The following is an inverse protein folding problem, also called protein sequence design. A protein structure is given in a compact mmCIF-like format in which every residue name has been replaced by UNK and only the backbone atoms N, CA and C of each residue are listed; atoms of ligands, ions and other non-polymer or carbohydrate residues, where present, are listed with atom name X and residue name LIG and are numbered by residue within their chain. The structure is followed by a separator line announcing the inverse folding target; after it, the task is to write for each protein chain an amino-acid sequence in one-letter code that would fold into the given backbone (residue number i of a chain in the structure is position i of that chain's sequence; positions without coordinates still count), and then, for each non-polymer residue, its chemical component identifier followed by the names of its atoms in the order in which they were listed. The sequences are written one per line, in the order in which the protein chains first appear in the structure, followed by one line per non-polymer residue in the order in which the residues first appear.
data_IF_722442041044
#
_entry.id   IF_722442041044
#
_cell.length_a   1.000
_cell.length_b   1.000
_cell.length_c   1.000
_cell.angle_alpha   90.00
_cell.angle_beta   90.00
_cell.angle_gamma   90.00
#
_symmetry.space_group_name_H-M   'P 1'
#
loop_
_entity.id
_entity.type
_entity.pdbx_description
1 polymer ?
#
# COMPACT_ATOMS: atom_id res chain seq x y z
N UNK A 1 52.05 17.57 12.68
CA UNK A 1 51.53 16.82 10.90
C UNK A 1 50.94 15.69 10.63
N UNK A 2 51.97 14.82 11.33
CA UNK A 2 52.34 12.97 10.93
C UNK A 2 51.50 11.79 11.91
N UNK A 3 50.66 12.09 13.29
CA UNK A 3 50.01 11.28 13.82
C UNK A 3 48.60 11.69 13.49
N UNK A 4 47.96 12.49 12.83
CA UNK A 4 46.38 12.33 12.23
C UNK A 4 46.14 11.63 11.37
N UNK A 5 46.96 11.24 10.23
CA UNK A 5 47.02 10.49 9.31
C UNK A 5 46.61 9.30 9.35
N UNK A 6 47.56 8.72 10.29
CA UNK A 6 47.59 6.93 10.64
C UNK A 6 46.04 6.94 11.24
N UNK A 7 45.99 7.66 12.34
CA UNK A 7 44.55 7.01 12.90
C UNK A 7 43.13 7.10 11.93
N UNK A 8 43.37 8.06 11.31
CA UNK A 8 42.09 7.95 10.07
C UNK A 8 42.14 6.64 8.69
N UNK A 9 43.58 6.63 8.67
CA UNK A 9 43.50 4.96 7.94
C UNK A 9 42.95 3.85 8.40
N UNK A 10 43.64 3.59 9.91
CA UNK A 10 43.41 2.83 10.66
C UNK A 10 41.85 2.76 10.78
N UNK A 11 41.01 3.92 11.15
CA UNK A 11 39.78 3.44 11.47
C UNK A 11 38.73 3.46 10.04
N UNK A 12 39.02 4.04 8.93
CA UNK A 12 39.17 3.77 7.41
C UNK A 12 39.19 2.31 6.97
N UNK A 13 40.18 1.55 7.45
CA UNK A 13 40.72 0.30 7.60
C UNK A 13 39.80 -0.97 8.59
N UNK A 14 39.37 -0.50 9.82
CA UNK A 14 38.66 -1.26 10.74
C UNK A 14 37.07 -1.27 10.09
N UNK A 15 36.73 0.00 9.67
CA UNK A 15 35.58 0.12 9.21
C UNK A 15 34.95 -0.68 7.77
N UNK A 16 36.17 -0.75 6.95
CA UNK A 16 36.28 -1.97 5.80
C UNK A 16 36.34 -3.49 5.92
N UNK A 17 37.02 -3.78 7.00
CA UNK A 17 37.03 -5.02 7.72
C UNK A 17 36.20 -5.42 8.08
N UNK A 18 35.11 -4.74 8.97
CA UNK A 18 33.92 -4.54 9.74
C UNK A 18 32.95 -4.98 8.58
N UNK A 19 32.89 -4.24 7.39
CA UNK A 19 32.17 -4.06 6.48
C UNK A 19 32.23 -5.64 6.12
N UNK A 20 33.85 -6.39 5.75
CA UNK A 20 34.01 -7.55 4.92
C UNK A 20 33.80 -8.55 5.89
N UNK A 21 33.49 -8.97 7.28
CA UNK A 21 32.72 -9.74 8.09
C UNK A 21 31.01 -10.19 7.76
N UNK A 22 30.25 -9.43 7.89
CA UNK A 22 28.72 -9.56 6.97
C UNK A 22 28.55 -10.04 5.86
N UNK A 23 28.50 -11.48 6.02
CA UNK A 23 27.82 -12.23 5.15
C UNK A 23 27.81 -11.92 3.31
N UNK A 24 28.84 -12.34 3.29
CA UNK A 24 28.98 -12.22 1.41
C UNK A 24 27.28 -13.01 0.57
N UNK A 25 26.06 -12.51 0.93
CA UNK A 25 24.81 -12.87 0.56
C UNK A 25 25.21 -12.65 -0.89
N UNK A 26 25.40 -13.63 -1.72
CA UNK A 26 25.16 -13.19 -3.20
C UNK A 26 24.01 -12.52 -3.77
N UNK A 27 24.35 -11.03 -4.14
CA UNK A 27 23.56 -10.43 -4.93
C UNK A 27 22.65 -11.20 -6.03
N UNK A 28 21.43 -11.70 -6.08
CA UNK A 28 20.45 -12.18 -7.22
C UNK A 28 19.81 -10.83 -8.26
N UNK A 29 20.99 -10.96 -8.88
CA UNK A 29 20.00 -9.98 -9.87
C UNK A 29 18.83 -10.34 -10.95
N UNK A 30 17.89 -9.03 -11.33
CA UNK A 30 16.61 -9.30 -11.93
C UNK A 30 16.76 -10.26 -13.23
N UNK A 31 17.72 -10.66 -13.57
CA UNK A 31 17.68 -11.55 -14.73
C UNK A 31 18.20 -12.70 -14.68
N UNK A 32 18.70 -13.17 -13.03
CA UNK A 32 19.68 -13.88 -12.95
C UNK A 32 18.13 -14.86 -12.41
N UNK A 33 18.90 -16.66 -12.50
CA UNK A 33 18.02 -17.76 -12.81
C UNK A 33 18.18 -18.04 -11.07
N UNK A 34 17.25 -18.11 -10.39
CA UNK A 34 16.99 -18.90 -8.87
C UNK A 34 16.48 -20.40 -9.03
N UNK A 35 16.97 -21.39 -8.50
CA UNK A 35 16.73 -22.62 -8.37
C UNK A 35 15.12 -22.70 -7.60
N UNK A 36 14.60 -23.45 -8.76
CA UNK A 36 13.10 -23.40 -8.03
C UNK A 36 12.76 -23.96 -6.84
N UNK A 37 13.18 -24.27 -5.76
CA UNK A 37 13.43 -25.19 -4.68
C UNK A 37 13.95 -24.02 -3.46
N UNK A 38 14.04 -22.79 -4.23
CA UNK A 38 14.80 -21.19 -3.51
C UNK A 38 13.47 -20.64 -4.03
N UNK A 39 13.49 -20.40 -5.17
CA UNK A 39 12.46 -19.04 -5.73
C UNK A 39 11.39 -19.10 -5.40
N UNK A 40 10.53 -20.77 -5.13
CA UNK A 40 9.29 -20.76 -4.20
C UNK A 40 8.78 -20.57 -2.99
N UNK A 41 9.97 -20.47 -1.97
CA UNK A 41 9.93 -19.82 -0.84
C UNK A 41 10.31 -18.84 -0.75
N UNK A 42 10.80 -18.09 -1.53
CA UNK A 42 11.01 -16.56 -1.44
C UNK A 42 9.93 -15.88 -2.36
N UNK A 43 8.87 -16.57 -3.28
CA UNK A 43 7.77 -16.41 -3.53
C UNK A 43 6.44 -16.08 -2.76
N UNK A 44 6.69 -17.28 -1.76
CA UNK A 44 5.52 -17.23 -0.70
C UNK A 44 6.01 -16.09 0.51
N UNK A 45 7.21 -16.05 0.79
CA UNK A 45 7.52 -14.88 1.23
C UNK A 45 7.15 -13.74 0.62
N UNK A 46 7.64 -13.17 -0.23
CA UNK A 46 6.57 -11.96 -1.14
C UNK A 46 5.18 -11.74 -0.59
N UNK A 47 4.74 -13.03 -0.76
CA UNK A 47 2.99 -12.82 -0.57
C UNK A 47 2.21 -12.84 0.44
N UNK A 48 3.20 -13.44 1.44
CA UNK A 48 2.96 -13.48 2.92
C UNK A 48 3.18 -11.97 3.20
N UNK A 49 4.58 -11.34 3.15
CA UNK A 49 4.76 -9.56 3.57
C UNK A 49 3.73 -9.10 3.59
N UNK A 50 2.98 -9.19 2.13
CA UNK A 50 1.68 -7.96 1.90
C UNK A 50 0.14 -8.57 2.13
N UNK A 51 0.53 -10.13 2.73
CA UNK A 51 -0.89 -10.68 3.20
C UNK A 51 -1.94 -9.68 4.06
N UNK A 52 -1.07 -9.46 5.23
CA UNK A 52 -2.07 -8.21 6.38
C UNK A 52 -2.51 -6.89 5.54
N UNK A 53 -1.90 -6.45 4.58
CA UNK A 53 -1.86 -5.30 3.92
C UNK A 53 -3.06 -5.34 2.59
N UNK A 54 -2.93 -7.04 1.78
CA UNK A 54 -3.95 -7.60 0.43
C UNK A 54 -5.53 -7.59 1.83
N UNK A 55 -5.37 -8.26 2.56
CA UNK A 55 -6.39 -8.78 3.29
C UNK A 55 -7.53 -7.75 4.08
N UNK A 56 -6.52 -6.44 4.82
CA UNK A 56 -7.25 -5.56 5.09
C UNK A 56 -7.90 -4.28 4.63
N UNK A 57 -7.76 -4.10 3.03
CA UNK A 57 -8.72 -3.69 2.29
C UNK A 57 -9.97 -4.04 2.26
N UNK A 58 -9.87 -5.09 1.64
CA UNK A 58 -11.22 -6.28 1.81
C UNK A 58 -12.10 -6.48 3.05
N UNK A 59 -11.49 -6.25 4.00
CA UNK A 59 -12.02 -6.23 5.31
C UNK A 59 -12.99 -5.08 5.43
N UNK A 60 -12.23 -3.66 5.24
CA UNK A 60 -12.61 -2.42 5.75
C UNK A 60 -13.77 -2.13 5.08
N UNK A 61 -13.76 -2.85 3.11
CA UNK A 61 -14.53 -2.05 2.43
C UNK A 61 -15.71 -2.98 2.01
N UNK A 62 -16.02 -4.18 2.73
CA UNK A 62 -16.59 -5.52 2.11
C UNK A 62 -16.94 -6.26 1.05
N UNK A 63 -15.35 -5.61 0.38
CA UNK A 63 -14.75 -7.03 -0.68
C UNK A 63 -14.28 -8.23 -0.71
N UNK A 64 -14.52 -8.78 -1.47
CA UNK A 64 -13.71 -10.32 -1.18
C UNK A 64 -12.56 -10.38 -0.77
N UNK A 65 -11.95 -10.82 0.15
CA UNK A 65 -10.48 -11.35 0.82
C UNK A 65 -10.01 -12.23 -0.52
N UNK A 66 -10.21 -13.94 -1.07
CA UNK A 66 -10.07 -14.11 -1.86
C UNK A 66 -9.87 -13.73 -3.31
N UNK A 67 -10.79 -12.64 -3.58
CA UNK A 67 -10.64 -11.76 -4.83
C UNK A 67 -9.73 -10.80 -4.44
N UNK A 68 -9.40 -10.17 -3.52
CA UNK A 68 -8.16 -9.55 -3.42
C UNK A 68 -6.88 -10.31 -3.37
N UNK A 69 -7.04 -11.29 -2.81
CA UNK A 69 -5.34 -11.95 -3.39
C UNK A 69 -5.47 -12.49 -5.12
N UNK A 70 -6.64 -12.93 -5.56
CA UNK A 70 -6.51 -13.13 -6.63
C UNK A 70 -6.08 -12.30 -7.78
N UNK A 71 -6.42 -11.06 -7.63
CA UNK A 71 -6.31 -9.73 -8.23
C UNK A 71 -4.69 -9.57 -8.56
N UNK A 72 -4.37 -9.28 -6.95
CA UNK A 72 -2.80 -9.23 -6.70
C UNK A 72 -1.98 -10.47 -7.47
N UNK A 73 -2.46 -11.59 -7.42
CA UNK A 73 -1.66 -12.26 -8.65
C UNK A 73 -1.66 -12.06 -9.90
N UNK A 74 -2.63 -11.85 -10.25
CA UNK A 74 -3.25 -11.32 -11.87
C UNK A 74 -2.55 -9.99 -12.00
N UNK A 75 -2.48 -9.24 -11.33
CA UNK A 75 -1.91 -7.83 -10.73
C UNK A 75 -0.58 -8.10 -11.46
N UNK A 76 0.65 -8.94 -10.39
CA UNK A 76 1.33 -8.83 -10.44
C UNK A 76 2.11 -9.47 -11.69
N UNK A 77 1.33 -10.96 -12.58
CA UNK A 77 1.50 -11.22 -13.90
C UNK A 77 1.46 -10.22 -14.67
N UNK A 78 0.24 -9.26 -14.82
CA UNK A 78 0.24 -8.55 -16.30
C UNK A 78 1.40 -7.27 -15.81
N UNK A 79 1.99 -6.91 -14.87
CA UNK A 79 2.83 -5.94 -14.34
C UNK A 79 4.34 -6.30 -14.86
N UNK A 80 4.36 -7.34 -14.68
CA UNK A 80 5.72 -8.04 -15.18
C UNK A 80 5.37 -8.46 -16.65
N UNK A 81 4.57 -8.94 -17.40
CA UNK A 81 4.56 -9.00 -18.74
C UNK A 81 4.64 -7.66 -19.39
N UNK A 82 4.17 -6.27 -18.77
CA UNK A 82 4.10 -5.15 -19.41
C UNK A 82 5.21 -4.39 -19.36
N UNK A 83 5.84 -4.67 -18.02
CA UNK A 83 7.65 -4.21 -18.03
C UNK A 83 8.56 -5.12 -18.58
N UNK A 84 8.06 -6.19 -19.31
CA UNK A 84 8.97 -7.48 -19.99
C UNK A 84 9.99 -8.42 -18.45
N UNK A 85 9.45 -8.36 -17.18
CA UNK A 85 10.26 -8.86 -16.51
C UNK A 85 11.47 -8.08 -16.22
N UNK A 86 11.72 -6.87 -16.55
CA UNK A 86 12.92 -5.64 -15.84
C UNK A 86 12.73 -5.14 -14.57
N UNK A 87 11.27 -4.98 -14.28
CA UNK A 87 10.87 -4.01 -12.74
C UNK A 87 10.55 -5.46 -11.90
N UNK A 88 11.19 -6.06 -10.48
CA UNK A 88 11.06 -6.68 -9.88
C UNK A 88 10.01 -5.82 -8.87
N UNK A 89 8.43 -6.48 -9.23
CA UNK A 89 7.83 -5.97 -8.19
C UNK A 89 6.73 -7.33 -8.01
N UNK A 90 5.54 -6.75 -6.66
CA UNK A 90 4.49 -7.23 -6.74
C UNK A 90 3.55 -6.29 -6.18
N UNK A 91 2.38 -6.59 -6.83
CA UNK A 91 1.08 -5.73 -6.86
C UNK A 91 0.26 -5.99 -5.86
N UNK A 92 -0.50 -5.05 -4.64
CA UNK A 92 -1.83 -6.37 -4.30
C UNK A 92 -2.54 -4.71 -3.93
N UNK A 93 -3.38 -4.95 -2.83
CA UNK A 93 -4.27 -3.80 -2.85
C UNK A 93 -3.96 -2.16 -2.35
N UNK A 94 -4.61 -1.56 -2.40
CA UNK A 94 -4.00 -0.10 -2.49
C UNK A 94 -4.68 0.72 -1.26
N UNK A 95 -4.39 0.75 -0.09
CA UNK A 95 -5.04 1.99 0.93
C UNK A 95 -5.78 3.27 0.55
N UNK A 96 -5.31 4.19 0.08
CA UNK A 96 -5.76 4.76 -0.71
C UNK A 96 -7.07 5.33 -1.50
N UNK A 97 -7.66 3.95 -1.25
CA UNK A 97 -8.84 3.91 -1.73
C UNK A 97 -9.84 3.02 -1.11
N UNK A 98 -9.63 3.03 0.05
CA UNK A 98 -10.60 2.32 1.35
C UNK A 98 -11.88 3.28 1.52
N UNK A 99 -11.43 4.80 2.28
CA UNK A 99 -12.51 5.76 2.24
C UNK A 99 -13.30 6.01 1.13
N UNK A 100 -12.77 6.52 -0.21
CA UNK A 100 -13.05 6.58 -1.60
C UNK A 100 -14.28 5.19 -1.71
N UNK A 101 -13.96 4.27 -1.65
CA UNK A 101 -14.64 2.77 -1.95
C UNK A 101 -16.07 2.64 -0.65
N UNK A 102 -15.93 3.29 0.14
CA UNK A 102 -16.21 3.14 1.42
C UNK A 102 -17.26 4.14 1.17
N UNK A 103 -17.31 5.44 0.96
CA UNK A 103 -18.02 6.30 0.73
C UNK A 103 -18.85 6.29 -0.67
N UNK A 104 -18.42 5.63 -1.67
CA UNK A 104 -19.31 5.29 -2.59
C UNK A 104 -20.16 4.55 -2.72
N UNK A 105 -19.92 3.54 -2.17
CA UNK A 105 -20.86 2.36 -1.32
C UNK A 105 -21.92 2.48 -0.42
N UNK A 106 -21.93 3.66 0.78
CA UNK A 106 -22.56 4.31 0.89
C UNK A 106 -23.81 5.24 0.60
N UNK A 107 -23.07 5.87 -0.10
CA UNK A 107 -23.75 6.75 -1.23
C UNK A 107 -24.82 5.78 -2.26
N UNK A 108 -24.31 5.18 -3.16
CA UNK A 108 -24.89 4.18 -3.91
C UNK A 108 -25.75 2.80 -3.54
N UNK A 109 -25.39 3.12 -2.39
CA UNK A 109 -26.31 1.53 -1.82
C UNK A 109 -25.88 0.00 -2.69
N UNK A 110 -24.54 0.46 -3.05
CA UNK A 110 -24.07 -0.91 -3.58
C UNK A 110 -22.67 -0.77 -4.18
N UNK A 111 -21.58 -2.20 -3.47
CA UNK A 111 -20.23 -2.23 -3.66
C UNK A 111 -20.16 -2.23 -5.37
N UNK A 112 -20.97 -3.03 -5.92
CA UNK A 112 -20.68 -3.56 -7.56
C UNK A 112 -20.91 -1.48 -8.59
N UNK A 113 -21.44 -0.69 -7.59
CA UNK A 113 -21.39 0.67 -8.40
C UNK A 113 -20.24 1.00 -7.52
N UNK A 114 -19.75 0.80 -6.54
CA UNK A 114 -18.41 1.18 -6.36
C UNK A 114 -16.75 0.96 -7.48
N UNK A 115 -17.58 -0.33 -7.59
CA UNK A 115 -16.08 -0.97 -8.50
C UNK A 115 -15.97 -0.54 -9.75
N UNK A 116 -16.81 0.66 -10.56
CA UNK A 116 -17.27 1.23 -11.74
C UNK A 116 -15.94 2.44 -11.34
N UNK A 117 -16.07 3.02 -9.91
CA UNK A 117 -14.81 4.00 -9.95
C UNK A 117 -13.49 2.96 -9.71
N UNK A 118 -13.35 2.03 -9.33
CA UNK A 118 -11.98 1.46 -9.31
C UNK A 118 -11.33 0.90 -11.05
N UNK A 119 -12.73 0.85 -11.95
CA UNK A 119 -12.31 0.51 -13.18
C UNK A 119 -11.59 1.84 -13.89
N UNK A 120 -12.16 2.64 -13.77
CA UNK A 120 -11.85 4.15 -14.54
C UNK A 120 -10.68 4.56 -13.54
N UNK A 121 -10.49 4.44 -11.87
CA UNK A 121 -9.13 5.30 -11.52
C UNK A 121 -7.79 3.99 -12.33
N UNK A 122 -8.12 2.92 -12.89
CA UNK A 122 -6.54 2.08 -13.79
C UNK A 122 -6.94 2.73 -14.82
N UNK A 123 -7.81 3.03 -15.70
CA UNK A 123 -8.02 3.92 -16.86
C UNK A 123 -7.00 5.72 -16.75
N UNK A 124 -7.34 5.89 -15.49
CA UNK A 124 -6.58 6.93 -15.16
C UNK A 124 -5.50 6.79 -14.96
N UNK A 125 -4.57 5.88 -14.17
CA UNK A 125 -3.01 5.14 -14.26
C UNK A 125 -2.84 5.21 -15.86
N UNK A 126 -3.35 4.64 -16.60
CA UNK A 126 -3.32 4.49 -18.14
C UNK A 126 -2.96 5.62 -19.18
N UNK A 127 -3.91 6.81 -18.50
CA UNK A 127 -3.85 8.10 -19.41
C UNK A 127 -2.76 8.75 -18.65
N UNK A 128 -2.57 8.93 -17.22
CA UNK A 128 -1.38 9.35 -16.88
C UNK A 128 0.02 8.90 -17.72
N UNK A 129 -0.42 7.66 -17.75
CA UNK A 129 1.11 6.52 -18.11
C UNK A 129 1.15 6.91 -19.51
N UNK A 130 0.43 7.25 -20.54
CA UNK A 130 0.67 7.80 -21.90
C UNK A 130 0.50 9.32 -21.64
N UNK A 131 0.24 10.11 -21.20
CA UNK A 131 0.59 11.46 -20.90
C UNK A 131 2.22 11.94 -20.38
N UNK A 132 2.54 11.07 -19.78
CA UNK A 132 4.03 11.04 -19.10
C UNK A 132 5.19 10.25 -20.14
N UNK A 133 4.49 9.16 -20.97
CA UNK A 133 5.12 9.09 -22.06
C UNK A 133 5.42 9.72 -23.43
N UNK A 134 4.58 10.95 -23.46
CA UNK A 134 4.53 12.35 -24.41
C UNK A 134 5.04 13.49 -23.93
N UNK A 135 5.15 13.90 -22.73
CA UNK A 135 5.24 15.02 -21.96
C UNK A 135 6.46 14.97 -20.74
N UNK A 136 6.54 14.07 -20.78
CA UNK A 136 7.84 13.66 -19.19
C UNK A 136 6.81 13.69 -17.98
N UNK A 137 7.66 13.44 -17.28
CA UNK A 137 7.41 14.14 -15.44
C UNK A 137 7.50 15.48 -14.99
N UNK A 138 7.76 16.25 -15.22
CA UNK A 138 7.40 17.55 -15.50
C UNK A 138 6.52 18.75 -14.94
N UNK A 139 5.25 18.06 -15.95
CA UNK A 139 3.93 18.72 -15.37
C UNK A 139 3.16 17.67 -14.28
N UNK A 140 3.68 16.55 -13.88
CA UNK A 140 2.97 15.95 -12.30
C UNK A 140 4.23 16.41 -11.27
N UNK A 141 5.02 16.86 -11.26
CA UNK A 141 5.93 17.81 -10.19
C UNK A 141 5.64 19.31 -10.07
N UNK A 142 4.86 19.88 -10.97
CA UNK A 142 4.35 20.67 -11.19
C UNK A 142 2.87 21.21 -10.79
N UNK A 143 2.09 20.27 -10.80
CA UNK A 143 0.61 20.04 -10.33
C UNK A 143 1.02 19.27 -8.86
N UNK A 144 1.39 18.03 -8.16
CA UNK A 144 1.60 17.81 -7.47
C UNK A 144 2.83 17.39 -6.93
N UNK A 145 3.56 19.22 -6.05
CA UNK A 145 4.66 19.01 -5.47
C UNK A 145 4.75 18.31 -4.37
N UNK A 146 6.08 17.95 -3.98
CA UNK A 146 6.04 16.81 -2.60
C UNK A 146 5.56 17.39 -1.70
N UNK A 147 5.67 18.38 -1.31
CA UNK A 147 4.89 19.09 0.15
C UNK A 147 3.34 18.56 0.13
N UNK A 148 2.88 18.75 -1.32
CA UNK A 148 1.01 18.02 -1.33
C UNK A 148 0.84 16.45 -1.45
N UNK A 149 2.26 15.90 -2.15
CA UNK A 149 1.80 14.68 -1.73
C UNK A 149 2.04 13.92 -0.37
N UNK A 150 3.08 14.76 0.53
CA UNK A 150 3.67 14.17 1.40
C UNK A 150 2.20 14.16 2.43
N UNK A 151 1.95 15.46 2.33
CA UNK A 151 0.71 15.85 3.19
C UNK A 151 -0.81 15.23 2.81
N UNK A 152 -0.73 14.65 1.52
CA UNK A 152 -1.81 14.18 1.44
C UNK A 152 -1.69 12.32 1.87
N UNK A 153 -0.61 11.67 2.01
CA UNK A 153 -0.20 10.68 2.73
C UNK A 153 -0.64 10.62 4.14
N UNK A 154 -0.21 11.36 4.50
CA UNK A 154 -0.35 11.96 6.05
C UNK A 154 -1.90 11.83 6.10
N UNK A 155 -2.43 12.45 5.79
CA UNK A 155 -4.68 12.74 5.62
C UNK A 155 -4.96 11.18 5.61
N UNK A 156 -3.86 10.31 4.52
CA UNK A 156 -4.57 8.33 4.29
C UNK A 156 -4.48 8.05 5.18
N UNK A 157 -2.76 8.08 6.01
CA UNK A 157 -2.89 7.11 7.82
C UNK A 157 -3.27 7.77 8.65
N UNK A 158 -3.47 9.07 8.82
CA UNK A 158 -4.16 9.66 9.88
C UNK A 158 -6.15 9.63 9.99
N UNK A 159 -6.25 9.68 9.02
CA UNK A 159 -7.73 10.11 8.48
C UNK A 159 -8.41 8.41 8.55
N UNK A 160 -7.80 7.18 8.54
CA UNK A 160 -8.05 5.79 8.74
C UNK A 160 -7.89 5.88 10.12
N UNK A 161 -7.37 6.14 10.72
CA UNK A 161 -7.26 6.35 12.56
C UNK A 161 -8.50 5.98 13.41
N UNK A 162 -9.26 6.17 13.09
CA UNK A 162 -10.72 6.82 14.16
C UNK A 162 -10.79 5.33 13.63
N UNK A 163 -11.17 4.40 12.44
CA UNK A 163 -12.18 3.40 11.73
C UNK A 163 -10.70 2.47 12.69
N UNK A 164 -9.25 2.44 12.72
CA UNK A 164 -8.27 1.18 13.42
C UNK A 164 -8.98 1.29 14.64
N UNK A 165 -9.30 2.72 15.54
CA UNK A 165 -9.01 2.95 16.77
C UNK A 165 -10.46 1.99 16.95
N UNK A 166 -11.63 1.93 16.43
CA UNK A 166 -12.83 1.33 16.89
C UNK A 166 -12.77 -0.21 16.24
N UNK A 167 -12.41 -0.51 15.35
CA UNK A 167 -11.82 -2.18 15.67
C UNK A 167 -11.46 -2.53 16.74
N UNK A 168 -10.05 -1.77 16.75
CA UNK A 168 -9.64 -2.15 18.26
C UNK A 168 -9.56 -1.88 19.66
N UNK A 169 -10.75 -0.99 20.03
CA UNK A 169 -11.11 -0.60 21.29
C UNK A 169 -12.75 -1.28 21.18
N UNK A 170 -13.50 -1.02 19.83
CA UNK A 170 -15.03 -1.23 20.34
C UNK A 170 -15.27 -2.73 20.40
N UNK A 171 -16.29 -3.27 20.73
CA UNK A 171 -17.25 -4.32 20.89
C UNK A 171 -18.51 -4.31 19.92
N UNK A 172 -18.93 -4.96 19.92
CA UNK A 172 -19.75 -5.61 18.99
C UNK A 172 -21.32 -4.50 18.81
N UNK A 173 -21.38 -4.05 20.50
CA UNK A 173 -22.58 -2.95 20.90
C UNK A 173 -21.88 -1.34 20.67
N UNK A 174 -20.67 -1.14 20.27
CA UNK A 174 -20.16 -0.26 19.76
C UNK A 174 -19.41 0.36 21.26
N UNK A 175 -19.67 0.08 22.04
CA UNK A 175 -18.64 0.22 23.21
C UNK A 175 -17.32 -0.30 23.56
N UNK A 176 -17.17 0.28 23.87
CA UNK A 176 -15.38 0.16 24.55
C UNK A 176 -15.35 -1.04 25.38
N UNK A 177 -14.68 -1.93 25.07
CA UNK A 177 -14.47 -3.30 25.18
C UNK A 177 -13.04 -3.83 25.39
N UNK A 178 -12.91 -4.04 26.63
CA UNK A 178 -11.46 -4.47 27.39
C UNK A 178 -11.09 -5.74 26.62
N UNK A 179 -11.88 -6.67 26.21
CA UNK A 179 -11.54 -7.82 25.80
C UNK A 179 -10.68 -7.55 24.49
N UNK A 180 -11.74 -6.55 23.78
CA UNK A 180 -11.00 -6.20 21.95
C UNK A 180 -9.77 -5.12 22.10
N UNK A 181 -9.62 -4.44 23.42
CA UNK A 181 -8.57 -3.44 23.40
C UNK A 181 -7.08 -4.32 24.14
N UNK A 182 -7.31 -5.31 24.65
CA UNK A 182 -6.11 -6.43 25.35
C UNK A 182 -5.48 -6.75 23.58
N UNK A 183 -6.62 -7.55 22.94
CA UNK A 183 -6.25 -8.12 21.60
C UNK A 183 -5.67 -7.55 20.58
N UNK A 184 -6.36 -6.19 20.33
CA UNK A 184 -5.77 -5.21 19.90
C UNK A 184 -4.36 -4.77 20.06
N UNK A 185 -3.75 -4.39 21.56
CA UNK A 185 -2.99 -4.18 22.25
C UNK A 185 -1.70 -5.20 22.14
N UNK A 186 -2.08 -6.57 22.26
CA UNK A 186 -0.81 -7.56 22.07
C UNK A 186 -0.75 -7.93 20.53
N UNK A 187 -2.13 -7.76 19.83
CA UNK A 187 -1.68 -8.06 18.48
C UNK A 187 -0.31 -6.66 17.93
N UNK A 188 -0.69 -5.24 18.35
CA UNK A 188 0.49 -3.96 18.08
C UNK A 188 1.52 -4.60 18.09
N UNK A 189 1.09 -4.61 19.52
CA UNK A 189 2.77 -5.25 20.49
C UNK A 189 3.47 -5.63 19.62
N UNK A 190 3.19 -7.35 19.31
CA UNK A 190 3.48 -8.06 18.47
C UNK A 190 4.10 -7.51 17.24
N UNK A 191 3.43 -7.21 16.62
CA UNK A 191 3.93 -6.28 15.03
C UNK A 191 5.12 -5.83 15.41
N UNK A 192 4.93 -4.05 16.52
CA UNK A 192 5.86 -3.43 16.45
C UNK A 192 7.46 -4.68 16.80
N UNK A 193 7.27 -5.31 18.09
CA UNK A 193 8.58 -6.27 18.21
C UNK A 193 9.36 -7.16 16.52
N UNK A 194 7.95 -7.61 16.03
CA UNK A 194 8.67 -8.47 15.00
C UNK A 194 9.41 -7.46 14.05
N UNK A 195 8.92 -5.95 13.56
CA UNK A 195 9.35 -4.54 12.94
C UNK A 195 10.65 -4.42 13.30
N UNK A 196 10.83 -4.95 14.23
CA UNK A 196 12.62 -4.19 14.94
C UNK A 196 13.20 -5.53 14.70
N UNK A 197 12.75 -6.62 14.39
CA UNK A 197 13.54 -8.36 14.18
C UNK A 197 14.75 -8.15 12.99
N UNK A 198 15.49 -8.91 12.64
CA UNK A 198 16.58 -9.13 11.74
C UNK A 198 15.94 -10.25 10.72
N UNK A 199 16.32 -10.18 9.18
CA UNK A 199 15.89 -11.54 8.84
C UNK A 199 14.38 -11.75 8.36
N UNK A 200 13.89 -12.81 8.27
CA UNK A 200 12.97 -12.99 7.79
C UNK A 200 11.54 -13.30 8.79
N UNK A 201 11.72 -12.76 9.70
CA UNK A 201 10.97 -12.44 10.79
C UNK A 201 10.56 -11.08 10.57
N UNK A 202 11.71 -9.90 10.37
CA UNK A 202 11.20 -8.77 10.34
C UNK A 202 10.73 -8.40 8.94
N UNK A 203 11.11 -9.39 7.59
CA UNK A 203 9.92 -8.92 6.67
C UNK A 203 8.75 -9.49 6.76
N UNK A 204 8.14 -10.30 7.60
CA UNK A 204 6.86 -10.36 7.73
C UNK A 204 6.03 -10.07 9.29
N UNK A 205 6.32 -8.78 9.83
CA UNK A 205 5.81 -8.55 11.02
C UNK A 205 4.23 -8.37 11.06
N UNK A 206 3.70 -7.68 10.31
CA UNK A 206 2.21 -8.17 9.87
C UNK A 206 1.38 -9.58 10.53
N UNK A 207 1.77 -10.39 9.64
CA UNK A 207 1.55 -11.84 9.51
C UNK A 207 1.34 -12.46 10.56
N UNK A 208 2.63 -12.32 11.28
CA UNK A 208 3.14 -12.75 12.46
C UNK A 208 2.25 -12.39 13.52
N UNK A 209 1.79 -11.08 13.69
CA UNK A 209 1.70 -10.24 14.30
C UNK A 209 -0.19 -10.98 14.29
N UNK A 210 -0.75 -10.79 13.35
CA UNK A 210 -1.77 -11.62 13.62
C UNK A 210 -2.13 -13.38 13.54
N UNK A 211 -1.07 -13.72 13.54
CA UNK A 211 -0.95 -15.37 14.52
C UNK A 211 -1.11 -15.05 15.41
N UNK A 212 -0.44 -14.01 16.15
CA UNK A 212 -0.18 -13.98 17.62
C UNK A 212 -1.62 -13.37 18.11
N UNK A 213 -2.03 -12.39 17.33
CA UNK A 213 -3.49 -11.75 17.96
C UNK A 213 -4.22 -12.86 17.63
N UNK A 214 -4.63 -14.03 16.32
CA UNK A 214 -5.44 -15.10 16.17
C UNK A 214 -5.19 -15.37 17.56
N UNK A 215 -3.99 -16.40 17.70
CA UNK A 215 -4.37 -17.21 19.14
C UNK A 215 -4.37 -16.76 19.98
N UNK A 216 -4.06 -15.38 20.35
CA UNK A 216 -4.87 -14.72 22.02
C UNK A 216 -6.36 -14.99 21.55
N UNK A 217 -6.84 -14.53 20.86
CA UNK A 217 -8.38 -14.55 20.61
C UNK A 217 -9.42 -15.60 20.41
N UNK A 218 -8.39 -16.92 19.97
CA UNK A 218 -8.66 -18.40 20.70
C UNK A 218 -8.92 -18.48 22.17
N UNK A 219 -7.84 -18.07 23.04
CA UNK A 219 -8.26 -18.69 24.37
C UNK A 219 -9.45 -18.02 24.91
N UNK A 220 -9.54 -16.45 24.60
CA UNK A 220 -11.08 -15.67 24.80
C UNK A 220 -12.24 -16.31 24.33
N UNK A 221 -12.27 -17.04 22.90
CA UNK A 221 -13.47 -17.67 22.34
C UNK A 221 -14.39 -17.28 21.82
N UNK A 222 -13.49 -15.64 20.70
CA UNK A 222 -14.02 -15.09 20.07
C UNK A 222 -13.44 -15.87 18.49
N UNK A 223 -13.32 -16.71 18.43
CA UNK A 223 -13.25 -17.53 16.79
C UNK A 223 -14.11 -18.63 16.64
N UNK A 224 -14.75 -17.88 15.55
CA UNK A 224 -15.91 -19.02 15.30
C UNK A 224 -15.52 -19.79 14.00
N UNK A 225 -14.78 -21.31 14.00
CA UNK A 225 -14.58 -22.03 12.94
C UNK A 225 -15.18 -22.41 11.75
N UNK A 226 -16.64 -22.45 12.16
CA UNK A 226 -17.68 -23.14 11.18
C UNK A 226 -17.66 -23.01 9.83
N UNK A 227 -17.51 -21.50 9.34
CA UNK A 227 -17.23 -20.79 8.19
C UNK A 227 -16.35 -21.73 7.54
N UNK A 228 -15.19 -22.31 7.82
CA UNK A 228 -14.08 -22.73 7.76
C UNK A 228 -14.48 -24.07 7.21
N UNK A 229 -15.06 -24.75 8.16
CA UNK A 229 -15.73 -26.04 8.25
C UNK A 229 -16.39 -26.16 6.64
N UNK A 230 -17.32 -25.44 6.49
CA UNK A 230 -18.52 -25.26 5.92
C UNK A 230 -17.77 -25.02 4.24
N UNK A 231 -16.75 -24.11 4.36
CA UNK A 231 -15.99 -23.93 2.93
C UNK A 231 -15.81 -25.37 2.61
N UNK A 232 -15.60 -25.39 0.71
CA UNK A 232 -14.92 -26.30 0.02
C UNK A 232 -13.42 -26.02 -0.10
N UNK A 233 -12.75 -26.91 -0.37
CA UNK A 233 -11.44 -26.82 -0.67
C UNK A 233 -10.98 -26.01 -1.78
N UNK A 234 -11.73 -26.26 -3.14
CA UNK A 234 -11.52 -26.13 -4.89
C UNK A 234 -13.14 -25.51 -4.79
N UNK A 235 -13.03 -23.96 -5.31
CA UNK A 235 -13.88 -23.36 -5.71
C UNK A 235 -13.55 -22.05 -6.16
N UNK A 236 -14.28 -21.19 -7.14
CA UNK A 236 -14.29 -19.98 -7.70
C UNK A 236 -14.59 -19.01 -6.31
N UNK A 237 -13.76 -17.46 -6.81
CA UNK A 237 -14.29 -17.03 -5.45
C UNK A 237 -15.44 -15.97 -6.12
N UNK A 238 -16.45 -15.72 -5.72
CA UNK A 238 -17.72 -14.92 -6.15
C UNK A 238 -17.03 -13.73 -6.88
N UNK A 239 -17.07 -13.71 -8.26
CA UNK A 239 -16.69 -12.74 -9.30
C UNK A 239 -17.79 -11.68 -8.98
N UNK A 240 -17.10 -10.27 -9.25
CA UNK A 240 -18.40 -9.50 -9.02
C UNK A 240 -17.98 -8.14 -10.13
N UNK A 241 -19.15 -8.13 -11.00
CA UNK A 241 -19.32 -7.47 -11.87
C UNK A 241 -19.50 -5.42 -11.82
N UNK A 242 -18.68 -4.74 -12.15
CA UNK A 242 -19.16 -3.16 -11.90
C UNK A 242 -20.02 -2.82 -12.81
N UNK A 243 -20.94 -2.35 -11.72
CA UNK A 243 -22.29 -1.32 -12.80
C UNK A 243 -21.92 0.05 -12.64
N UNK A 244 -21.90 0.67 -14.18
CA UNK A 244 -21.38 1.94 -14.35
C UNK A 244 -22.14 2.72 -13.48
N UNK A 245 -21.79 3.71 -12.63
CA UNK A 245 -22.80 5.03 -12.31
C UNK A 245 -21.20 6.08 -12.07
N UNK A 246 -21.60 7.23 -12.34
CA UNK A 246 -20.96 8.23 -12.60
C UNK A 246 -20.72 8.84 -11.13
N UNK A 247 -21.75 8.69 -10.43
CA UNK A 247 -21.64 9.62 -8.46
C UNK A 247 -20.02 8.32 -7.94
N UNK A 248 -20.00 7.18 -8.21
CA UNK A 248 -18.56 6.60 -7.74
C UNK A 248 -17.48 6.66 -8.17
N UNK A 249 -17.92 6.38 -9.76
CA UNK A 249 -16.39 7.01 -10.66
C UNK A 249 -15.96 8.65 -10.25
N UNK A 250 -16.83 9.56 -9.90
CA UNK A 250 -16.23 10.81 -9.53
C UNK A 250 -15.90 10.79 -7.90
N UNK A 251 -15.88 10.03 -6.81
CA UNK A 251 -15.72 9.35 -5.68
C UNK A 251 -14.84 9.04 -5.83
N UNK A 252 -13.94 7.83 -6.27
CA UNK A 252 -12.96 7.11 -6.51
C UNK A 252 -12.00 7.19 -7.63
N UNK A 253 -11.90 7.81 -8.94
CA UNK A 253 -11.61 7.60 -9.54
C UNK A 253 -10.21 9.01 -9.24
N UNK A 254 -10.55 10.11 -9.65
CA UNK A 254 -9.49 11.10 -8.94
C UNK A 254 -8.42 10.45 -7.67
N UNK A 255 -8.75 9.66 -7.10
CA UNK A 255 -7.76 9.01 -6.02
C UNK A 255 -6.20 8.64 -6.74
N UNK A 256 -6.53 8.49 -7.76
CA UNK A 256 -5.57 7.31 -8.73
C UNK A 256 -4.51 8.40 -9.04
N UNK A 257 -4.68 9.69 -9.21
CA UNK A 257 -3.70 10.58 -9.60
C UNK A 257 -2.82 10.69 -8.11
N UNK A 258 -2.86 10.77 -6.63
CA UNK A 258 -2.53 10.19 -5.72
C UNK A 258 -1.77 9.26 -5.54
N UNK A 259 -2.11 8.59 -6.14
CA UNK A 259 -1.20 6.93 -5.97
C UNK A 259 -0.19 7.35 -7.46
N UNK A 260 -0.38 7.40 -7.99
CA UNK A 260 0.68 7.67 -9.38
C UNK A 260 1.71 7.69 -8.72
N UNK A 261 1.74 9.07 -7.50
CA UNK A 261 3.10 9.53 -6.86
C UNK A 261 3.50 8.83 -6.18
N UNK A 262 2.85 8.07 -5.56
CA UNK A 262 3.01 6.85 -4.52
C UNK A 262 3.87 5.83 -5.65
N UNK A 263 2.89 5.48 -6.54
CA UNK A 263 3.78 4.38 -7.20
C UNK A 263 5.20 4.88 -8.09
N UNK A 264 5.35 6.08 -8.12
CA UNK A 264 6.71 6.88 -8.24
C UNK A 264 7.50 6.62 -7.48
N UNK A 265 7.31 6.83 -6.25
CA UNK A 265 8.52 6.32 -5.32
C UNK A 265 8.60 5.32 -5.23
N UNK A 266 7.81 4.32 -5.37
CA UNK A 266 8.09 2.59 -5.18
C UNK A 266 8.92 2.28 -6.08
N UNK A 267 8.66 2.75 -7.55
CA UNK A 267 9.63 2.78 -8.76
C UNK A 267 11.26 3.33 -8.59
N UNK A 268 11.30 4.44 -8.07
CA UNK A 268 12.37 5.20 -7.48
C UNK A 268 13.33 3.88 -6.32
N UNK A 269 12.22 3.89 -5.95
CA UNK A 269 13.41 2.84 -4.03
C UNK A 269 13.10 1.14 -4.87
N UNK A 270 12.94 0.79 -5.70
CA UNK A 270 13.05 -0.69 -6.38
C UNK A 270 14.48 -0.24 -7.13
N UNK A 271 13.91 0.97 -8.07
CA UNK A 271 15.64 1.44 -8.82
C UNK A 271 17.27 1.56 -7.80
N UNK A 272 16.76 1.97 -6.45
CA UNK A 272 18.09 1.99 -5.95
C UNK A 272 18.54 1.16 -5.24
N UNK A 273 17.79 0.40 -4.73
CA UNK A 273 18.45 -0.92 -4.11
C UNK A 273 18.61 -2.26 -5.20
N UNK A 274 18.22 -2.09 -6.34
CA UNK A 274 18.50 -2.75 -7.60
C UNK A 274 19.86 -2.20 -8.25
N UNK A 275 20.32 -1.21 -8.26
CA UNK A 275 21.27 -0.36 -8.44
C UNK A 275 21.13 -0.11 -10.16
N UNK A 276 19.44 0.10 -10.44
CA UNK A 276 19.36 0.41 -12.09
C UNK A 276 18.11 1.48 -12.16
N UNK A 277 18.15 2.54 -13.12
CA UNK A 277 17.38 3.51 -13.43
C UNK A 277 15.95 3.05 -14.37
N UNK A 278 15.12 3.16 -13.21
CA UNK A 278 13.97 2.67 -14.28
C UNK A 278 13.11 3.99 -14.63
N UNK A 279 13.61 5.48 -14.11
CA UNK A 279 12.95 6.42 -14.98
C UNK A 279 12.17 6.45 -16.14
N UNK A 280 12.92 6.29 -17.18
CA UNK A 280 12.55 6.06 -18.32
C UNK A 280 11.46 4.71 -18.79
N UNK A 281 11.21 3.76 -17.70
CA UNK A 281 10.56 2.78 -17.20
C UNK A 281 8.91 3.13 -16.73
N UNK A 282 8.95 4.45 -15.96
CA UNK A 282 7.94 4.93 -15.45
C UNK A 282 6.74 4.36 -16.19
N UNK A 283 5.98 4.92 -17.72
CA UNK A 283 5.01 4.92 -18.22
C UNK A 283 4.69 3.59 -18.47
N UNK A 284 5.38 2.40 -18.71
CA UNK A 284 5.66 1.07 -18.67
C UNK A 284 4.35 0.85 -17.67
N UNK A 285 5.28 0.61 -16.05
CA UNK A 285 5.22 0.62 -14.54
C UNK A 285 3.60 1.28 -14.91
N UNK A 286 3.79 2.20 -14.62
CA UNK A 286 2.64 2.58 -14.37
C UNK A 286 1.55 1.99 -15.12
N UNK A 287 1.27 1.80 -16.33
CA UNK A 287 0.31 1.33 -17.12
C UNK A 287 0.55 -0.45 -16.60
N UNK A 288 1.04 -0.68 -15.98
CA UNK A 288 0.73 -2.07 -15.57
C UNK A 288 -0.26 -2.29 -14.33
N UNK A 289 0.37 -0.95 -13.62
CA UNK A 289 -0.92 -0.82 -12.54
C UNK A 289 -1.57 -0.29 -13.31
N UNK A 290 -2.10 0.13 -13.92
CA UNK A 290 -3.56 0.82 -14.46
C UNK A 290 -4.46 -0.76 -14.69
N UNK A 291 -3.43 -1.33 -16.31
CA UNK A 291 -4.22 -2.60 -16.44
C UNK A 291 -4.66 -3.34 -15.46
N UNK A 292 -3.96 -3.48 -14.22
CA UNK A 292 -4.07 -4.36 -13.18
C UNK A 292 -5.35 -3.82 -12.55
N UNK A 293 -5.77 -2.80 -12.33
CA UNK A 293 -6.76 -2.11 -11.64
C UNK A 293 -7.73 -1.99 -12.07
N UNK A 294 -7.57 -2.06 -13.43
CA UNK A 294 -9.40 -2.44 -14.65
C UNK A 294 -9.60 -3.78 -14.79
N UNK A 295 -8.38 -5.03 -14.62
CA UNK A 295 -9.02 -6.34 -14.49
C UNK A 295 -9.57 -6.21 -13.06
N UNK A 296 -8.92 -5.95 -12.26
CA UNK A 296 -9.22 -5.97 -10.44
C UNK A 296 -10.75 -5.55 -10.05
N UNK A 297 -11.12 -4.25 -11.08
CA UNK A 297 -12.24 -3.68 -10.69
C UNK A 297 -13.03 -4.82 -11.70
N UNK A 298 -13.44 -5.03 -12.92
CA UNK A 298 -13.71 -6.16 -13.47
C UNK A 298 -14.43 -7.04 -12.91
N UNK A 299 -13.54 -7.94 -12.02
CA UNK A 299 -13.74 -9.16 -11.64
C UNK A 299 -14.36 -9.11 -10.10
N UNK A 300 -14.00 -7.63 -9.51
CA UNK A 300 -15.22 -7.38 -8.21
C UNK A 300 -13.45 -7.24 -7.01
N UNK A 301 -12.31 -7.00 -7.12
CA UNK A 301 -11.22 -6.94 -6.64
C UNK A 301 -11.07 -5.61 -6.32
N UNK A 302 -10.18 -5.14 -5.35
CA UNK A 302 -9.77 -3.19 -5.25
C UNK A 302 -8.70 -2.93 -6.32
N UNK A 303 -8.72 -1.79 -6.08
CA UNK A 303 -7.61 -1.21 -6.89
C UNK A 303 -6.49 -1.53 -6.74
N UNK A 304 -5.10 -2.30 -7.33
CA UNK A 304 -4.12 -2.68 -7.43
C UNK A 304 -3.08 -1.59 -7.84
N UNK A 305 -1.89 -1.65 -6.36
CA UNK A 305 -0.91 -0.78 -6.84
C UNK A 305 0.54 -1.67 -6.17
N UNK A 306 1.89 -1.16 -6.62
CA UNK A 306 3.01 -1.64 -5.87
C UNK A 306 2.97 -1.51 -4.55
N UNK A 307 4.10 -2.28 -3.62
CA UNK A 307 4.16 -2.20 -2.24
C UNK A 307 5.42 -1.90 -1.92
N UNK A 308 5.71 -0.83 -0.84
CA UNK A 308 6.56 -0.90 -0.17
C UNK A 308 7.57 -2.08 0.58
N UNK A 309 6.86 -2.81 1.48
CA UNK A 309 6.62 -4.04 1.98
C UNK A 309 7.59 -5.08 0.99
N UNK A 310 7.20 -5.16 0.00
CA UNK A 310 8.33 -6.30 -1.19
C UNK A 310 9.44 -5.38 -1.63
N UNK A 311 10.04 -4.17 -1.53
CA UNK A 311 10.72 -3.53 -1.63
C UNK A 311 11.56 -4.02 -0.26
N UNK A 312 11.28 -4.02 1.22
CA UNK A 312 11.98 -4.16 2.51
C UNK A 312 12.06 -5.78 2.22
N UNK A 313 11.61 -6.58 1.49
CA UNK A 313 11.52 -7.93 1.24
C UNK A 313 13.18 -8.47 0.73
N UNK A 314 13.10 -7.12 -0.97
CA UNK A 314 14.32 -7.33 -1.34
C UNK A 314 15.63 -6.74 -1.07
N UNK A 315 15.44 -5.87 -0.34
CA UNK A 315 16.44 -5.07 0.88
C UNK A 315 17.03 -6.19 1.92
N UNK A 316 16.39 -7.03 2.29
CA UNK A 316 16.95 -8.25 3.32
C UNK A 316 17.60 -9.47 2.63
N UNK A 317 16.66 -10.02 1.69
CA UNK A 317 17.01 -11.01 0.87
C UNK A 317 17.99 -10.82 -0.23
N UNK A 318 18.45 -9.36 -0.55
CA UNK A 318 19.20 -9.20 -1.80
C UNK A 318 19.28 -9.95 -2.97
N UNK A 319 17.74 -10.00 -3.50
CA UNK A 319 16.93 -11.38 -4.27
C UNK A 319 16.06 -10.49 -5.36
N UNK A 320 16.32 -9.77 -6.59
CA UNK A 320 15.80 -9.18 -7.52
C UNK A 320 15.53 -9.89 -8.80
N UNK A 321 15.35 -10.90 -8.61
CA UNK A 321 14.65 -12.07 -9.81
C UNK A 321 13.40 -11.71 -9.82
N UNK A 322 13.05 -11.23 -10.94
CA UNK A 322 11.57 -11.51 -11.44
C UNK A 322 11.09 -12.93 -11.52
N UNK A 323 11.50 -14.08 -11.66
CA UNK A 323 10.97 -15.28 -11.41
C UNK A 323 10.58 -15.56 -9.86
N UNK A 324 10.84 -15.17 -9.05
CA UNK A 324 10.31 -14.91 -7.48
C UNK A 324 8.92 -14.56 -7.84
N UNK A 325 8.77 -12.95 -8.62
CA UNK A 325 7.56 -12.77 -8.37
C UNK A 325 6.58 -13.26 -9.22
N UNK A 326 7.02 -14.10 -10.02
CA UNK A 326 6.63 -14.96 -11.34
C UNK A 326 5.49 -16.01 -10.30
N UNK A 327 6.65 -16.85 -9.15
CA UNK A 327 6.19 -18.05 -8.14
C UNK A 327 5.11 -17.04 -7.22
N UNK A 328 5.54 -15.86 -6.51
CA UNK A 328 4.35 -14.68 -5.60
C UNK A 328 2.97 -15.03 -6.65
N UNK A 329 3.23 -14.99 -7.48
CA UNK A 329 2.15 -14.44 -8.63
C UNK A 329 0.38 -15.47 -8.55
N UNK A 330 1.28 -16.27 -9.61
CA UNK A 330 1.01 -17.74 -9.40
C UNK A 330 0.77 -18.54 -8.55
N UNK A 331 1.15 -18.31 -6.69
CA UNK A 331 0.77 -18.88 -5.79
C UNK A 331 0.00 -18.01 -5.10
N UNK A 332 -0.57 -16.64 -5.11
CA UNK A 332 -1.25 -15.96 -4.84
C UNK A 332 -2.90 -16.26 -5.80
N UNK A 333 -2.71 -16.16 -7.31
CA UNK A 333 -3.45 -16.60 -7.74
C UNK A 333 -4.28 -17.88 -7.84
N UNK A 334 -3.84 -19.05 -7.27
CA UNK A 334 -3.82 -20.16 -7.07
C UNK A 334 -4.49 -20.58 -5.70
N UNK A 335 -4.51 -19.62 -5.09
CA UNK A 335 -4.57 -19.19 -3.51
C UNK A 335 -5.91 -18.63 -3.24
N UNK A 336 -6.09 -17.54 -3.96
CA UNK A 336 -7.00 -16.86 -4.12
C UNK A 336 -7.71 -16.91 -5.06
N UNK A 337 -7.67 -17.50 -5.93
CA UNK A 337 -8.69 -18.17 -6.98
C UNK A 337 -9.20 -19.16 -7.19
N UNK A 338 -8.70 -20.14 -6.10
CA UNK A 338 -9.32 -21.49 -6.34
C UNK A 338 -9.60 -22.16 -4.91
N UNK A 339 -9.39 -21.40 -3.87
CA UNK A 339 -9.70 -22.15 -2.55
C UNK A 339 -10.27 -21.34 -1.46
N UNK A 340 -11.47 -21.31 -1.30
CA UNK A 340 -12.92 -20.37 -0.67
C UNK A 340 -12.27 -21.03 0.88
N UNK A 341 -11.78 -22.04 1.13
CA UNK A 341 -10.96 -22.13 2.94
C UNK A 341 -10.39 -21.12 2.71
N UNK A 342 -8.82 -20.71 2.43
CA UNK A 342 -8.60 -19.10 3.14
C UNK A 342 -9.97 -18.14 2.78
N UNK A 343 -10.24 -17.74 2.09
CA UNK A 343 -11.20 -16.53 2.70
C UNK A 343 -11.82 -17.09 3.87
N UNK A 344 -12.65 -18.09 3.51
CA UNK A 344 -13.38 -18.67 5.08
C UNK A 344 -12.47 -18.54 6.19
N UNK A 345 -11.02 -18.88 6.51
CA UNK A 345 -10.25 -18.37 7.65
C UNK A 345 -9.76 -17.01 7.60
N UNK A 346 -9.92 -16.25 6.74
CA UNK A 346 -9.46 -14.73 6.93
C UNK A 346 -10.40 -14.75 7.69
N UNK A 347 -11.67 -14.80 7.04
CA UNK A 347 -13.23 -14.19 7.17
C UNK A 347 -13.45 -14.94 9.14
N UNK A 348 -12.69 -15.47 9.49
CA UNK A 348 -12.37 -16.48 11.36
C UNK A 348 -11.33 -14.88 11.90
N UNK A 349 -10.74 -14.19 11.40
CA UNK A 349 -9.67 -13.27 12.03
C UNK A 349 -10.52 -12.08 12.66
N UNK A 350 -10.51 -12.29 14.18
CA UNK A 350 -11.64 -11.51 14.63
C UNK A 350 -10.93 -10.04 15.02
N UNK A 351 -11.82 -9.16 14.62
CA UNK A 351 -12.03 -7.32 14.22
C UNK A 351 -11.24 -6.70 14.97
N UNK A 352 -11.01 -7.02 16.43
CA UNK A 352 -9.82 -6.66 17.09
C UNK A 352 -7.98 -6.63 16.95
N UNK A 353 -8.12 -7.98 16.55
CA UNK A 353 -6.75 -8.55 15.83
C UNK A 353 -6.21 -7.29 14.29
N UNK A 354 -7.68 -7.43 13.67
CA UNK A 354 -7.56 -6.65 12.34
C UNK A 354 -7.43 -4.81 12.83
N UNK A 355 -8.13 -4.78 13.97
CA UNK A 355 -7.66 -3.24 14.45
C UNK A 355 -6.59 -2.76 14.84
N UNK A 356 -5.71 -3.68 15.63
CA UNK A 356 -4.46 -4.12 15.93
C UNK A 356 -3.69 -3.34 15.11
N UNK A 357 -3.65 -4.31 13.72
CA UNK A 357 -2.68 -4.06 12.93
C UNK A 357 -2.83 -3.26 12.09
N UNK A 358 -4.00 -2.48 11.83
CA UNK A 358 -4.59 -1.08 11.34
C UNK A 358 -3.90 -0.17 11.91
N UNK A 359 -3.88 -0.11 13.24
CA UNK A 359 -3.34 0.94 13.95
C UNK A 359 -1.19 0.92 13.50
N UNK A 360 -1.12 -0.23 13.24
CA UNK A 360 0.14 -0.24 12.97
C UNK A 360 0.32 0.46 11.63
N UNK A 361 -0.29 -0.26 10.24
CA UNK A 361 -0.25 -0.10 9.04
C UNK A 361 -0.48 1.55 8.88
N UNK A 362 -1.73 2.07 9.09
CA UNK A 362 -1.76 3.33 8.67
C UNK A 362 -0.86 4.51 9.57
N UNK A 363 -0.12 4.07 10.79
CA UNK A 363 0.80 4.46 10.85
C UNK A 363 2.25 5.35 10.53
N UNK A 364 2.22 3.58 9.89
CA UNK A 364 3.34 3.60 8.73
C UNK A 364 3.20 4.57 7.78
N UNK A 365 2.27 4.48 6.97
CA UNK A 365 1.77 5.05 6.25
C UNK A 365 1.83 6.61 5.94
N UNK A 366 1.26 7.53 7.51
CA UNK A 366 1.36 8.21 8.06
C UNK A 366 3.24 8.72 8.31
N UNK A 367 3.88 8.11 8.48
CA UNK A 367 5.17 8.36 9.09
C UNK A 367 5.99 8.40 7.80
N UNK A 368 5.37 7.37 6.67
CA UNK A 368 5.67 7.53 5.25
C UNK A 368 5.72 8.88 4.71
N UNK A 369 4.68 9.91 5.36
CA UNK A 369 3.85 10.94 4.57
C UNK A 369 5.44 12.13 5.09
N UNK A 370 5.24 11.54 6.33
CA UNK A 370 6.16 12.63 7.48
C UNK A 370 7.63 12.69 6.73
N UNK A 371 8.52 10.75 6.55
CA UNK A 371 9.71 10.82 6.18
C UNK A 371 9.59 11.50 4.39
N UNK A 372 8.32 11.65 4.10
CA UNK A 372 8.78 12.24 2.13
C UNK A 372 9.05 13.79 2.81
N UNK A 373 8.44 14.59 3.44
CA UNK A 373 8.97 15.67 3.44
C UNK A 373 10.32 15.85 4.06
N UNK A 374 11.22 15.18 4.87
CA UNK A 374 12.32 15.17 4.95
C UNK A 374 13.59 15.21 3.89
N UNK A 375 13.05 14.00 3.43
CA UNK A 375 13.52 13.24 1.71
C UNK A 375 13.81 14.14 0.86
N UNK A 376 12.11 15.04 0.01
CA UNK A 376 12.45 15.97 -0.51
C UNK A 376 12.79 17.21 -0.43
N UNK A 377 13.68 17.57 1.53
CA UNK A 377 13.86 19.02 1.61
C UNK A 377 12.97 19.49 1.01
N UNK A 378 11.86 19.57 1.95
CA UNK A 378 10.66 20.57 2.17
C UNK A 378 10.68 21.73 2.77
N UNK A 379 10.97 22.65 2.01
CA UNK A 379 11.53 23.49 3.50
C UNK A 379 10.01 24.56 3.54
N UNK A 380 9.42 24.49 4.93
CA UNK A 380 8.87 25.20 5.93
C UNK A 380 8.93 26.59 5.85
N UNK A 381 10.13 26.90 5.37
CA UNK A 381 10.30 28.39 5.89
C UNK A 381 9.77 29.15 4.81
N UNK A 382 8.96 28.43 3.33
CA UNK A 382 8.73 29.33 2.94
C UNK A 382 7.47 29.15 3.11
N UNK A 383 6.69 30.03 3.26
CA UNK A 383 5.13 30.38 3.64
C UNK A 383 4.22 29.07 2.34
N UNK A 384 4.24 29.43 1.46
CA UNK A 384 3.42 28.66 0.53
C UNK A 384 3.40 26.94 0.74
N UNK A 385 4.55 25.95 0.92
CA UNK A 385 5.01 25.18 1.44
C UNK A 385 3.53 25.04 2.70
N UNK A 386 4.22 25.74 3.55
CA UNK A 386 4.02 26.07 5.18
C UNK A 386 2.02 25.85 4.89
N UNK A 387 1.68 26.55 4.11
CA UNK A 387 0.04 26.93 4.10
C UNK A 387 -0.42 25.83 3.26
N UNK A 388 0.04 24.92 2.38
CA UNK A 388 -0.36 24.16 1.57
C UNK A 388 -0.25 22.79 2.45
N UNK A 389 0.86 22.71 3.21
CA UNK A 389 -0.16 21.03 4.15
C UNK A 389 -0.26 21.69 5.45
N UNK A 390 -0.05 22.64 5.93
CA UNK A 390 -1.45 22.97 6.82
C UNK A 390 -3.10 23.38 6.64
N UNK A 391 -3.55 23.00 5.52
CA UNK A 391 -4.30 23.30 4.74
C UNK A 391 -5.29 21.79 4.39
N UNK A 392 -4.34 21.29 3.84
CA UNK A 392 -4.44 19.77 2.99
C UNK A 392 -4.39 18.69 4.74
N UNK A 393 -3.32 18.93 5.69
CA UNK A 393 -3.78 18.13 6.45
C UNK A 393 -4.58 18.11 7.81
N UNK A 394 -4.50 19.26 8.06
CA UNK A 394 -5.69 19.71 8.84
C UNK A 394 -7.22 19.29 8.55
N UNK A 395 -7.50 20.04 6.86
CA UNK A 395 -8.82 19.73 6.33
C UNK A 395 -8.90 18.42 6.04
N UNK A 396 -8.20 17.27 5.44
CA UNK A 396 -8.25 16.43 5.42
C UNK A 396 -8.71 15.55 6.25
N UNK A 397 -7.59 15.62 7.68
CA UNK A 397 -7.92 14.29 8.63
C UNK A 397 -8.91 15.44 9.21
N UNK A 398 -9.39 16.03 9.28
CA UNK A 398 -10.41 16.90 10.49
C UNK A 398 -12.08 15.93 9.36
N UNK A 399 -12.13 16.33 8.29
CA UNK A 399 -12.92 15.84 7.41
C UNK A 399 -13.25 13.98 7.59
N UNK A 400 -12.41 13.13 7.31
CA UNK A 400 -12.02 11.81 6.85
C UNK A 400 -12.36 11.20 8.09
N UNK A 401 -11.98 12.18 9.19
CA UNK A 401 -11.80 11.81 11.18
C UNK A 401 -13.41 11.91 11.55
N UNK A 402 -14.14 12.97 11.13
CA UNK A 402 -15.45 13.34 11.45
C UNK A 402 -16.55 12.80 10.29
N UNK A 403 -16.06 12.01 9.69
CA UNK A 403 -16.74 11.98 8.39
C UNK A 403 -17.93 12.75 7.37
N UNK A 404 -17.38 13.82 7.30
CA UNK A 404 -17.58 14.73 6.72
C UNK A 404 -17.43 14.70 5.09
N UNK A 405 -18.39 14.76 4.87
CA UNK A 405 -18.26 14.28 2.82
C UNK A 405 -19.10 16.00 2.59
N UNK A 406 -18.66 16.32 1.52
CA UNK A 406 -18.93 17.97 0.57
C UNK A 406 -20.00 17.24 -0.22
N UNK A 407 -20.88 18.01 -0.62
CA UNK A 407 -21.89 17.85 -1.73
C UNK A 407 -22.07 19.10 -3.00
N UNK A 408 -21.73 18.23 -3.48
CA UNK A 408 -21.22 19.02 -5.06
C UNK A 408 -22.03 18.89 -6.20
N UNK A 409 -23.06 19.75 -6.24
CA UNK A 409 -24.22 19.37 -7.56
C UNK A 409 -24.72 18.09 -7.81
N UNK A 410 -24.86 17.09 -6.60
CA UNK A 410 -25.82 15.57 -6.71
C UNK A 410 -24.39 14.37 -6.40
N UNK A 411 -23.30 14.67 -5.96
CA UNK A 411 -21.66 13.93 -5.28
C UNK A 411 -21.81 14.52 -4.45
N UNK A 412 -21.25 13.24 -3.55
CA UNK A 412 -19.97 13.72 -2.06
C UNK A 412 -18.84 13.83 -2.50
N UNK A 413 -17.74 14.77 -1.84
CA UNK A 413 -16.84 14.26 -2.25
C UNK A 413 -15.79 14.11 -0.46
N UNK A 414 -15.55 13.01 -0.32
CA UNK A 414 -14.43 13.00 1.44
C UNK A 414 -13.68 13.59 0.80
N UNK A 415 -13.29 13.59 2.51
CA UNK A 415 -12.28 14.66 2.73
C UNK A 415 -10.60 14.74 2.39
N UNK A 416 -10.74 13.39 2.22
CA UNK A 416 -9.30 12.75 0.85
C UNK A 416 -9.24 13.86 -0.01
N UNK A 417 -10.36 13.49 -0.69
CA UNK A 417 -10.20 13.73 -2.58
C UNK A 417 -10.35 15.73 -2.33
N UNK A 418 -11.46 15.86 -1.53
CA UNK A 418 -11.35 17.37 -1.28
C UNK A 418 -10.46 18.17 -0.68
N UNK A 419 -9.37 17.67 0.32
CA UNK A 419 -8.13 18.66 0.54
C UNK A 419 -7.04 18.08 -0.54
N UNK A 420 -7.14 17.61 -1.24
CA UNK A 420 -6.40 17.06 -2.32
C UNK A 420 -6.64 17.84 -3.65
N UNK A 421 -7.87 18.24 -3.75
CA UNK A 421 -8.56 19.40 -4.69
C UNK A 421 -7.87 20.98 -4.63
N UNK A 422 -8.19 20.69 -2.93
CA UNK A 422 -8.00 22.33 -2.33
C UNK A 422 -6.83 22.46 -2.68
N UNK A 423 -5.42 21.44 -2.12
CA UNK A 423 -3.79 21.29 -1.97
C UNK A 423 -3.41 21.76 -3.71
N UNK A 424 -3.87 21.29 -4.39
CA UNK A 424 -3.87 21.36 -5.94
C UNK A 424 -3.92 23.04 -6.56
N UNK A 425 -5.45 23.58 -6.01
CA UNK A 425 -5.39 24.86 -6.27
C UNK A 425 -4.65 25.68 -5.47
N UNK A 426 -4.44 25.41 -4.17
CA UNK A 426 -3.76 26.39 -3.28
C UNK A 426 -2.22 26.01 -4.05
N UNK A 427 -1.72 25.05 -4.96
CA UNK A 427 -0.28 25.25 -4.86
C UNK A 427 -0.41 26.17 -6.66
N UNK A 428 -1.46 26.19 -7.04
CA UNK A 428 -1.75 26.62 -8.32
C UNK A 428 -2.06 28.21 -8.21
N UNK A 429 -2.66 29.03 -7.30
CA UNK A 429 -3.11 30.45 -6.79
C UNK A 429 -1.48 30.93 -5.99
N UNK A 430 -1.38 30.01 -5.06
CA UNK A 430 -0.23 30.52 -3.83
C UNK A 430 0.88 30.85 -4.68
N UNK A 431 1.57 32.38 -4.77
CA UNK A 431 3.01 32.58 -5.20
C UNK A 431 4.30 31.61 -5.21
N UNK A 432 4.92 31.68 -5.84
CA UNK A 432 6.08 30.70 -6.43
C UNK A 432 7.37 31.21 -6.08
N UNK A 433 8.20 31.53 -4.92
CA UNK A 433 9.30 32.10 -4.19
C UNK A 433 10.45 32.07 -5.57
N UNK A 434 10.85 33.33 -5.90
CA UNK A 434 12.21 33.05 -6.90
C UNK A 434 13.52 31.96 -6.88
N UNK A 435 13.49 31.22 -5.58
CA UNK A 435 14.63 30.30 -5.41
C UNK A 435 14.01 28.88 -6.05
N UNK A 436 13.02 28.51 -6.39
CA UNK A 436 12.70 27.74 -7.43
C UNK A 436 12.95 27.40 -8.98
N UNK A 437 13.84 28.45 -9.32
CA UNK A 437 14.60 28.98 -10.74
C UNK A 437 15.54 28.52 -10.93
N UNK A 438 16.24 28.09 -10.07
CA UNK A 438 17.66 27.11 -10.10
C UNK A 438 17.83 25.77 -9.76
#
# INVERSE_FOLDING_TARGET
MRVFSTVEHAHISEERSVMSTADDAKIIGVDDHVSVARAIPLGIQHMMSMFGATVLVPVLTGLDPNLAIMCSGIGTIVYLLVTRNKIPSYLGSSFAFISPIIVATAATGSLHTALSGVVVAGCVFLAVAGIIKIAGTNWLNTLLPPVLVASVMVVIGVGLSAAAARMALLGPDSKFAAVSACIAGITLLAAVIFSGQKGIIGTLPVLLAILVGYVASAFVGLINFQPVVDAPWIGLPPIQTPHFDPHAIVLIAPVAIVVVIEHIGHLLAVGEIVGKDYRAMLPQSLAGDGISTCISGFLGGPPTTTYAENIGVMSVTHVFATQVFWYAAGFALIVGGFCPKVAAFIGTIPVPVMGGVSLLLFGLIASNGLRMFVTNKVDFDDNRNLMIASVVIILGVGMETAQINIPLGGYTLPGMATSTLIGIVLNAVLPRHSKDKA
#
